data_IF_176069897271
#
_entry.id   IF_176069897271
#
_cell.length_a   1.000
_cell.length_b   1.000
_cell.length_c   1.000
_cell.angle_alpha   90.00
_cell.angle_beta   90.00
_cell.angle_gamma   90.00
#
_symmetry.space_group_name_H-M   'P 1'
#
loop_
_entity.id
_entity.type
_entity.pdbx_description
1 polymer ?
#
# COMPACT_ATOMS: atom_id res chain seq x y z
N UNK A 1 -44.27 -18.65 -23.26
CA UNK A 1 -43.08 -18.20 -24.32
C UNK A 1 -42.54 -17.30 -23.71
N UNK A 2 -42.91 -16.25 -24.06
CA UNK A 2 -42.12 -14.35 -23.70
C UNK A 2 -41.79 -14.08 -22.38
N UNK A 3 -42.52 -14.79 -21.40
CA UNK A 3 -41.92 -14.54 -19.98
C UNK A 3 -40.96 -15.18 -19.34
N UNK A 4 -40.35 -15.83 -19.97
CA UNK A 4 -39.18 -16.85 -18.92
C UNK A 4 -38.04 -16.23 -19.62
N UNK A 5 -38.00 -15.98 -20.95
CA UNK A 5 -36.62 -14.66 -21.72
C UNK A 5 -36.65 -13.58 -20.86
N UNK A 6 -38.05 -12.71 -20.48
CA UNK A 6 -37.79 -12.03 -20.04
C UNK A 6 -37.05 -11.42 -18.68
N UNK A 7 -37.07 -12.39 -17.64
CA UNK A 7 -36.85 -12.74 -16.67
C UNK A 7 -35.03 -13.43 -16.94
N UNK A 8 -34.92 -13.72 -17.18
CA UNK A 8 -33.14 -14.50 -18.24
C UNK A 8 -32.71 -13.54 -18.10
N UNK A 9 -33.18 -12.08 -19.09
CA UNK A 9 -32.60 -10.63 -19.34
C UNK A 9 -32.38 -9.93 -18.50
N UNK A 10 -33.32 -9.52 -17.64
CA UNK A 10 -33.24 -8.86 -16.14
C UNK A 10 -32.09 -9.84 -15.31
N UNK A 11 -31.60 -11.03 -15.39
CA UNK A 11 -30.74 -11.36 -14.42
C UNK A 11 -29.43 -11.30 -15.03
N UNK A 12 -29.07 -11.37 -16.61
CA UNK A 12 -27.91 -11.33 -16.65
C UNK A 12 -27.49 -9.88 -16.92
N UNK A 13 -28.48 -9.17 -16.90
CA UNK A 13 -28.09 -7.16 -16.58
C UNK A 13 -28.11 -7.10 -15.67
N UNK A 14 -28.31 -7.70 -14.45
CA UNK A 14 -28.26 -7.24 -13.20
C UNK A 14 -26.63 -7.88 -12.59
N UNK A 15 -26.17 -9.07 -12.93
CA UNK A 15 -24.63 -9.90 -12.58
C UNK A 15 -23.96 -9.31 -13.65
N UNK A 16 -24.04 -8.14 -14.71
CA UNK A 16 -22.98 -8.26 -15.05
C UNK A 16 -23.04 -6.06 -14.72
N UNK A 17 -23.94 -5.93 -14.21
CA UNK A 17 -23.59 -5.04 -13.68
C UNK A 17 -23.32 -4.61 -12.50
N UNK A 18 -23.06 -5.69 -11.46
CA UNK A 18 -22.44 -5.48 -10.16
C UNK A 18 -20.68 -5.74 -10.70
N UNK A 19 -20.20 -6.94 -11.55
CA UNK A 19 -19.08 -6.74 -12.04
C UNK A 19 -18.25 -5.59 -12.73
N UNK A 20 -18.75 -4.63 -13.14
CA UNK A 20 -18.66 -3.50 -13.61
C UNK A 20 -18.00 -2.55 -12.27
N UNK A 21 -19.25 -2.42 -11.36
CA UNK A 21 -18.84 -1.18 -10.65
C UNK A 21 -17.51 -2.07 -9.86
N UNK A 22 -17.92 -2.93 -9.47
CA UNK A 22 -16.72 -3.49 -8.46
C UNK A 22 -15.35 -3.34 -9.13
N UNK A 23 -14.84 -3.73 -10.60
CA UNK A 23 -13.95 -3.59 -11.36
C UNK A 23 -13.43 -1.79 -11.70
N UNK A 24 -14.15 -0.89 -11.53
CA UNK A 24 -14.40 0.09 -11.36
C UNK A 24 -13.52 0.64 -9.58
N UNK A 25 -14.09 -0.01 -8.86
CA UNK A 25 -13.41 0.38 -7.43
C UNK A 25 -11.73 -0.55 -7.04
N UNK A 26 -11.50 -1.60 -7.78
CA UNK A 26 -9.99 -2.11 -7.75
C UNK A 26 -9.20 -0.96 -8.61
N UNK A 27 -9.63 -0.51 -9.36
CA UNK A 27 -8.87 0.65 -10.40
C UNK A 27 -8.59 1.68 -9.74
N UNK A 28 -9.75 2.34 -9.03
CA UNK A 28 -9.50 3.71 -8.64
C UNK A 28 -8.71 3.08 -7.02
N UNK A 29 -8.63 2.09 -6.22
CA UNK A 29 -7.55 1.83 -5.41
C UNK A 29 -6.22 1.98 -6.10
N UNK A 30 -6.22 1.04 -7.05
CA UNK A 30 -4.59 1.25 -7.99
C UNK A 30 -4.31 1.94 -7.89
N UNK A 31 -4.70 3.80 -8.85
CA UNK A 31 -4.77 4.58 -9.10
C UNK A 31 -4.37 5.24 -7.57
N UNK A 32 -4.68 5.33 -7.04
CA UNK A 32 -4.32 5.93 -5.20
C UNK A 32 -3.28 5.38 -5.22
N UNK A 33 -2.90 3.89 -4.98
CA UNK A 33 -1.66 3.53 -4.54
C UNK A 33 -0.72 4.30 -5.44
N UNK A 34 -0.45 4.29 -6.51
CA UNK A 34 0.13 4.84 -7.32
C UNK A 34 0.42 5.97 -7.55
N UNK A 35 -0.37 7.20 -7.00
CA UNK A 35 -0.33 8.69 -6.20
C UNK A 35 0.12 8.42 -5.19
N UNK A 36 -0.15 7.42 -4.20
CA UNK A 36 1.10 7.76 -2.91
C UNK A 36 2.20 7.04 -3.01
N UNK A 37 2.75 6.24 -3.66
CA UNK A 37 4.00 5.88 -4.38
C UNK A 37 4.98 7.02 -5.22
N UNK A 38 4.04 7.86 -5.94
CA UNK A 38 4.99 9.02 -6.06
C UNK A 38 4.97 9.94 -5.38
N UNK A 39 3.78 10.48 -4.67
CA UNK A 39 4.37 11.13 -3.57
C UNK A 39 5.18 11.00 -2.28
N UNK A 40 5.21 9.56 -1.91
CA UNK A 40 6.09 8.83 -1.33
C UNK A 40 7.78 8.80 -1.72
N UNK A 41 7.94 8.58 -3.09
CA UNK A 41 8.89 9.39 -3.62
C UNK A 41 9.59 10.63 -3.68
N UNK A 42 8.77 11.34 -3.19
CA UNK A 42 9.05 12.73 -3.66
C UNK A 42 9.55 12.88 -1.89
N UNK A 43 9.20 12.33 -1.13
CA UNK A 43 9.86 11.92 0.79
C UNK A 43 11.01 11.98 0.67
N UNK A 44 11.39 10.45 -0.01
CA UNK A 44 12.20 9.73 0.20
C UNK A 44 13.75 10.75 -0.58
N UNK A 45 12.79 11.45 -2.33
CA UNK A 45 13.82 12.46 -2.58
C UNK A 45 14.96 14.00 -2.18
N UNK A 46 13.62 14.07 -1.36
CA UNK A 46 13.76 15.41 -0.52
C UNK A 46 14.28 15.55 0.88
N UNK A 47 14.36 13.86 1.13
CA UNK A 47 15.22 13.82 2.62
C UNK A 47 16.78 13.95 1.75
N UNK A 48 17.67 15.03 2.44
CA UNK A 48 19.34 15.04 2.34
C UNK A 48 19.90 13.61 2.43
N UNK A 49 20.98 12.65 2.30
CA UNK A 49 21.44 11.50 2.24
C UNK A 49 21.79 11.63 3.59
N UNK A 50 22.71 12.56 3.90
CA UNK A 50 22.90 12.45 5.63
C UNK A 50 21.56 12.57 6.81
N UNK A 51 20.11 12.67 6.39
CA UNK A 51 19.10 12.71 6.99
C UNK A 51 18.50 11.30 6.90
N UNK A 52 19.09 10.11 6.36
CA UNK A 52 18.47 9.02 6.58
C UNK A 52 18.91 8.11 8.03
N UNK A 53 19.82 8.55 8.75
CA UNK A 53 19.89 8.18 9.95
C UNK A 53 19.24 9.02 11.05
N UNK A 54 18.77 9.80 10.54
CA UNK A 54 18.10 11.29 11.62
C UNK A 54 16.63 10.54 12.10
N UNK A 55 17.31 10.82 13.81
CA UNK A 55 16.05 10.00 14.74
C UNK A 55 15.47 11.46 15.07
N UNK A 56 14.26 11.76 15.73
CA UNK A 56 14.01 13.30 16.40
C UNK A 56 14.12 12.97 17.47
N UNK A 57 14.20 11.58 18.47
CA UNK A 57 14.51 11.16 19.42
C UNK A 57 14.94 9.87 19.49
N UNK A 58 15.36 9.85 20.04
CA UNK A 58 16.45 8.25 20.52
C UNK A 58 15.78 7.29 20.43
N UNK A 59 14.57 7.00 21.11
CA UNK A 59 13.30 5.91 21.22
C UNK A 59 12.01 5.51 19.93
N UNK A 60 12.73 7.01 18.73
CA UNK A 60 11.93 6.58 17.44
C UNK A 60 13.06 6.33 16.83
N UNK A 61 12.13 5.65 15.41
CA UNK A 61 12.74 4.90 14.56
C UNK A 61 13.58 6.30 13.84
N UNK A 62 14.78 5.96 13.12
CA UNK A 62 15.36 7.11 12.32
C UNK A 62 14.66 6.98 10.86
N UNK A 63 14.60 8.23 9.90
CA UNK A 63 13.90 8.33 8.58
C UNK A 63 14.09 6.55 7.95
N UNK A 64 15.11 6.52 7.96
CA UNK A 64 15.56 5.20 7.13
C UNK A 64 14.73 3.77 7.73
N UNK A 65 14.53 3.79 8.54
CA UNK A 65 13.82 2.83 9.86
C UNK A 65 12.29 3.17 9.40
N UNK A 66 11.98 4.40 9.56
CA UNK A 66 10.43 4.34 9.42
C UNK A 66 9.85 3.76 7.88
N UNK A 67 10.74 4.14 7.05
CA UNK A 67 10.37 4.55 5.13
C UNK A 67 10.36 2.45 4.85
N UNK A 68 11.55 1.87 5.66
CA UNK A 68 11.66 0.12 5.74
C UNK A 68 10.32 0.02 6.49
N UNK A 69 10.55 0.59 7.71
CA UNK A 69 9.21 0.10 8.14
C UNK A 69 7.23 -0.01 7.42
N UNK A 70 7.31 0.97 6.54
CA UNK A 70 6.17 1.09 6.09
C UNK A 70 6.18 0.14 5.19
N UNK A 71 7.49 -0.41 4.27
CA UNK A 71 7.81 -0.93 3.14
C UNK A 71 7.13 -2.60 3.63
N UNK A 72 7.76 -3.12 5.07
CA UNK A 72 7.79 -4.22 5.44
C UNK A 72 6.15 -4.38 5.62
N UNK A 73 5.10 -3.63 6.15
CA UNK A 73 4.26 -3.90 5.87
C UNK A 73 3.20 -3.66 4.81
N UNK A 74 3.42 -3.03 3.93
CA UNK A 74 3.12 -2.92 2.60
C UNK A 74 3.12 -4.69 2.01
N UNK A 75 4.65 -5.18 1.92
CA UNK A 75 4.84 -6.44 1.84
C UNK A 75 3.29 -8.04 2.78
N UNK A 76 3.66 -7.53 3.91
CA UNK A 76 2.90 -8.04 4.66
C UNK A 76 1.37 -8.34 4.63
N UNK A 77 0.74 -6.89 4.52
CA UNK A 77 -1.08 -6.89 4.12
C UNK A 77 -1.03 -7.19 3.06
N UNK A 78 0.32 -6.79 1.72
CA UNK A 78 -0.48 -7.04 0.41
C UNK A 78 -0.51 -8.86 0.27
N UNK A 79 0.45 -9.25 0.83
CA UNK A 79 0.51 -10.96 0.65
C UNK A 79 -0.32 -11.54 1.33
N UNK A 80 -1.13 -11.16 2.60
CA UNK A 80 -2.19 -11.33 3.12
C UNK A 80 -3.68 -11.31 2.35
N UNK A 81 -3.92 -9.96 2.10
CA UNK A 81 -5.02 -9.76 1.39
C UNK A 81 -5.10 -10.55 -0.38
N UNK A 82 -3.77 -10.18 -1.03
CA UNK A 82 -4.00 -10.88 -2.05
C UNK A 82 -3.58 -12.70 -2.65
N UNK A 83 -3.38 -12.83 -1.34
CA UNK A 83 -2.59 -14.77 -1.35
C UNK A 83 -1.45 -14.42 -2.10
N UNK A 84 -0.64 -13.82 -2.75
CA UNK A 84 0.54 -13.70 -3.27
C UNK A 84 1.76 -13.82 -2.13
N UNK A 85 2.74 -14.88 -2.47
CA UNK A 85 3.96 -14.84 -1.78
C UNK A 85 4.43 -13.36 -1.44
N UNK A 86 4.77 -12.94 -0.56
CA UNK A 86 6.09 -11.83 -0.22
C UNK A 86 7.07 -12.25 -0.88
N UNK A 87 8.09 -11.42 -1.78
CA UNK A 87 9.50 -11.66 -1.80
C UNK A 87 10.45 -11.74 -1.16
N UNK A 88 10.22 -11.07 0.09
CA UNK A 88 10.74 -10.95 1.61
C UNK A 88 10.90 -11.61 2.69
N UNK A 89 11.82 -12.00 3.28
CA UNK A 89 10.78 -12.68 4.69
C UNK A 89 10.59 -11.89 5.90
N UNK A 90 9.62 -12.23 6.44
CA UNK A 90 8.91 -11.30 7.84
C UNK A 90 10.55 -10.94 8.34
N UNK A 91 10.40 -9.52 8.23
CA UNK A 91 11.38 -8.30 9.67
C UNK A 91 12.88 -8.06 8.74
N UNK A 92 12.59 -8.72 7.10
CA UNK A 92 13.96 -8.54 6.15
C UNK A 92 14.31 -6.98 5.77
N UNK A 93 13.19 -6.73 5.49
CA UNK A 93 13.03 -4.90 5.17
C UNK A 93 13.63 -4.46 6.36
N UNK A 94 12.97 -3.93 7.66
CA UNK A 94 13.08 -3.39 8.93
C UNK A 94 14.70 -3.62 9.11
N UNK A 95 15.56 -5.05 8.63
CA UNK A 95 16.94 -5.57 9.32
C UNK A 95 17.80 -5.36 8.30
N UNK A 96 17.32 -4.79 7.33
CA UNK A 96 18.50 -4.13 6.33
C UNK A 96 19.37 -3.76 6.90
N UNK A 97 20.48 -4.55 6.79
CA UNK A 97 22.07 -3.71 6.84
C UNK A 97 22.65 -2.60 5.89
N UNK A 98 21.87 -1.93 4.80
CA UNK A 98 22.04 -0.51 4.06
C UNK A 98 21.03 -0.11 3.99
N UNK A 99 21.35 0.77 4.90
CA UNK A 99 20.13 2.00 4.86
C UNK A 99 20.32 3.40 4.45
N UNK A 100 21.54 3.42 3.02
CA UNK A 100 21.58 4.54 2.16
C UNK A 100 20.41 4.68 1.51
N UNK A 101 20.23 6.06 1.30
CA UNK A 101 19.32 6.69 0.42
C UNK A 101 19.01 5.59 -0.83
N UNK A 102 20.05 5.59 -1.38
CA UNK A 102 19.78 4.86 -2.84
C UNK A 102 18.69 3.63 -2.61
N UNK A 103 19.41 2.23 -1.93
CA UNK A 103 18.89 0.84 -0.97
C UNK A 103 17.48 1.28 -0.54
N UNK A 104 17.04 1.80 0.60
CA UNK A 104 15.86 2.33 0.82
C UNK A 104 15.14 2.80 0.05
N UNK A 105 15.11 4.28 -0.84
CA UNK A 105 14.88 4.28 -2.22
C UNK A 105 13.86 2.93 -3.20
N UNK A 106 14.92 2.41 -3.89
CA UNK A 106 14.84 0.53 -4.35
C UNK A 106 13.64 -0.17 -3.62
N UNK A 107 14.16 -0.23 -1.92
CA UNK A 107 13.26 -0.96 -1.25
C UNK A 107 11.72 -0.65 -1.04
N UNK A 108 11.52 0.83 -0.54
CA UNK A 108 10.56 1.54 -0.81
C UNK A 108 9.74 1.53 -1.80
N UNK A 109 10.21 1.39 -2.95
CA UNK A 109 8.72 1.62 -4.58
C UNK A 109 8.95 -0.07 -5.01
N UNK A 110 9.79 -1.01 -4.35
CA UNK A 110 9.60 -2.19 -5.11
C UNK A 110 8.12 -2.36 -4.05
N UNK A 111 8.80 -2.30 -2.67
CA UNK A 111 7.14 -2.55 -1.70
C UNK A 111 5.83 -2.13 -2.49
N UNK A 112 5.76 -0.70 -3.03
CA UNK A 112 4.42 0.36 -3.65
C UNK A 112 4.81 -1.00 -4.70
N UNK A 113 5.35 -1.34 -5.62
CA UNK A 113 5.36 -1.86 -6.93
C UNK A 113 4.51 -3.19 -6.53
N UNK A 114 4.91 -4.04 -5.38
CA UNK A 114 4.66 -5.23 -4.74
C UNK A 114 2.91 -5.19 -4.74
N UNK A 115 2.55 -4.36 -4.12
CA UNK A 115 1.12 -4.17 -3.76
C UNK A 115 -0.03 -3.31 -4.80
N UNK A 116 0.87 -2.56 -5.65
CA UNK A 116 0.01 -2.19 -6.67
C UNK A 116 -0.21 -3.17 -7.79
N UNK A 117 0.61 -3.75 -8.26
CA UNK A 117 0.68 -5.56 -9.34
C UNK A 117 -0.29 -6.41 -8.54
N UNK A 118 -0.01 -6.66 -7.42
CA UNK A 118 -0.67 -7.80 -6.72
C UNK A 118 -2.58 -7.38 -6.84
N UNK A 119 -2.62 -6.32 -6.21
CA UNK A 119 -4.37 -5.66 -6.35
C UNK A 119 -4.73 -5.60 -8.07
N UNK A 120 -3.32 -5.27 -9.05
CA UNK A 120 -4.26 -5.61 -10.65
C UNK A 120 -4.76 -6.83 -10.75
N UNK A 121 -4.03 -7.68 -10.28
CA UNK A 121 -4.48 -9.38 -10.55
C UNK A 121 -5.95 -9.79 -9.70
N UNK A 122 -6.45 -9.03 -9.00
CA UNK A 122 -7.39 -9.39 -8.03
C UNK A 122 -8.75 -9.68 -8.85
N UNK A 123 -9.50 -10.21 -8.75
CA UNK A 123 -11.17 -10.20 -9.25
C UNK A 123 -11.62 -9.42 -8.13
N UNK A 124 -12.91 -8.85 -8.38
CA UNK A 124 -14.03 -7.84 -7.98
C UNK A 124 -14.37 -8.98 -6.41
N UNK A 125 -14.97 -10.07 -6.84
CA UNK A 125 -15.35 -10.73 -5.75
C UNK A 125 -14.27 -11.16 -4.74
N UNK A 126 -12.94 -11.28 -4.91
CA UNK A 126 -12.03 -11.53 -3.75
C UNK A 126 -12.05 -10.22 -2.78
N UNK A 127 -12.30 -8.95 -3.18
CA UNK A 127 -12.63 -7.74 -2.33
C UNK A 127 -13.52 -8.32 -0.70
N UNK A 128 -14.31 -9.00 -0.98
CA UNK A 128 -15.41 -9.33 0.05
C UNK A 128 -14.99 -10.65 0.66
N UNK A 129 -13.83 -11.29 0.36
CA UNK A 129 -13.38 -12.62 0.61
C UNK A 129 -13.18 -12.16 2.17
N UNK A 130 -13.33 -13.15 3.53
CA UNK A 130 -12.19 -12.85 4.47
C UNK A 130 -11.11 -13.55 4.30
N UNK A 131 -10.11 -12.53 5.44
CA UNK A 131 -8.30 -12.60 5.19
C UNK A 131 -8.20 -12.70 7.42
N UNK A 132 -7.26 -13.68 7.60
CA UNK A 132 -6.67 -13.52 8.80
C UNK A 132 -5.55 -12.94 8.45
N UNK A 133 -5.63 -11.45 9.26
CA UNK A 133 -4.22 -10.64 9.57
C UNK A 133 -3.44 -10.72 10.59
N UNK A 134 -2.31 -11.57 10.81
CA UNK A 134 -1.11 -11.43 11.87
C UNK A 134 -1.72 -12.76 12.72
N UNK A 135 -2.25 -13.57 12.49
CA UNK A 135 -2.96 -14.71 13.26
C UNK A 135 -3.89 -14.15 14.22
N UNK A 136 -4.58 -13.02 14.37
CA UNK A 136 -5.27 -12.56 14.90
C UNK A 136 -6.72 -11.48 14.52
N UNK A 137 -6.75 -11.32 13.02
CA UNK A 137 -7.65 -10.27 13.02
C UNK A 137 -8.08 -10.92 11.84
N UNK A 138 -9.33 -11.25 11.64
CA UNK A 138 -10.65 -11.46 10.53
C UNK A 138 -11.66 -10.42 10.24
N UNK A 139 -11.11 -9.98 8.75
CA UNK A 139 -11.27 -9.34 8.04
C UNK A 139 -11.34 -9.59 6.59
N UNK A 140 -12.34 -8.76 5.87
CA UNK A 140 -12.36 -8.61 4.20
C UNK A 140 -11.05 -8.27 4.14
N UNK A 141 -10.61 -8.82 2.47
CA UNK A 141 -9.63 -8.39 1.50
C UNK A 141 -9.69 -6.80 1.25
N UNK A 142 -10.78 -6.68 1.37
CA UNK A 142 -10.98 -5.05 0.99
C UNK A 142 -10.67 -4.29 2.12
N UNK A 143 -10.92 -4.32 3.41
CA UNK A 143 -10.71 -4.25 4.87
C UNK A 143 -9.04 -3.81 4.72
N UNK A 144 -8.20 -4.96 4.47
CA UNK A 144 -7.17 -5.47 4.84
C UNK A 144 -6.40 -4.68 3.97
N UNK A 145 -6.39 -4.33 2.76
CA UNK A 145 -5.91 -3.11 1.73
C UNK A 145 -6.38 -1.86 2.14
N UNK A 146 -7.40 -1.57 2.59
CA UNK A 146 -7.93 0.04 3.22
C UNK A 146 -7.00 0.19 4.23
N UNK A 147 -6.49 -0.65 5.18
CA UNK A 147 -5.80 -0.61 6.45
C UNK A 147 -4.22 -0.18 5.82
N UNK A 148 -3.49 -1.38 4.77
CA UNK A 148 -2.45 -1.42 4.53
C UNK A 148 -2.19 0.43 3.63
N UNK A 149 -3.51 0.74 2.99
CA UNK A 149 -3.35 2.47 2.47
C UNK A 149 -3.46 2.80 3.73
N UNK A 150 -3.66 3.10 5.03
CA UNK A 150 -3.80 3.91 6.12
C UNK A 150 -2.58 3.80 6.74
N UNK A 151 -1.71 2.58 6.96
CA UNK A 151 -0.25 2.60 7.74
C UNK A 151 0.27 3.00 6.94
N UNK A 152 0.72 2.90 5.37
CA UNK A 152 1.38 4.14 4.48
C UNK A 152 1.16 5.38 4.92
N UNK A 153 0.12 5.78 4.81
CA UNK A 153 0.05 7.05 4.91
C UNK A 153 0.10 7.83 6.17
N UNK A 154 0.37 6.76 7.19
CA UNK A 154 0.75 7.60 8.51
C UNK A 154 1.90 7.47 9.25
N UNK A 155 2.84 6.61 8.03
CA UNK A 155 4.28 6.73 8.02
C UNK A 155 4.70 7.59 7.37
N UNK A 156 4.19 7.38 6.38
CA UNK A 156 4.93 8.83 5.69
C UNK A 156 4.41 9.94 5.78
N UNK A 157 3.68 10.47 6.31
CA UNK A 157 3.00 11.90 6.79
C UNK A 157 3.87 11.83 8.47
N UNK A 158 4.60 10.72 9.56
CA UNK A 158 5.16 11.22 10.54
C UNK A 158 6.52 11.65 9.69
N UNK A 159 7.09 11.13 8.71
CA UNK A 159 8.18 11.44 8.20
C UNK A 159 8.61 13.02 7.84
N UNK A 160 7.45 13.54 7.52
CA UNK A 160 7.13 14.99 7.36
C UNK A 160 7.97 16.14 8.46
N UNK A 161 8.07 15.40 9.59
CA UNK A 161 8.97 16.23 10.45
C UNK A 161 10.34 15.84 10.39
N UNK A 162 10.65 14.79 10.57
CA UNK A 162 12.59 13.81 9.71
C UNK A 162 12.84 15.33 8.64
N UNK A 163 11.80 15.25 7.66
CA UNK A 163 12.24 16.62 6.61
C UNK A 163 12.64 17.62 6.95
N UNK A 164 11.95 18.33 8.14
CA UNK A 164 11.87 19.21 8.50
C UNK A 164 13.12 19.84 9.98
N UNK A 165 13.28 18.76 10.23
CA UNK A 165 14.35 18.58 11.39
C UNK A 165 15.82 18.40 10.34
N UNK A 166 15.71 17.48 9.59
CA UNK A 166 16.58 17.59 8.93
C UNK A 166 17.41 18.99 7.41
N UNK A 167 16.35 20.13 7.88
CA UNK A 167 16.65 21.48 7.10
C UNK A 167 15.86 21.14 5.81
N UNK A 168 15.30 20.18 5.49
CA UNK A 168 14.39 19.94 4.08
C UNK A 168 13.00 20.52 4.12
N UNK A 169 12.44 21.13 3.03
CA UNK A 169 11.45 21.44 2.69
C UNK A 169 10.68 20.28 2.65
N UNK A 170 9.45 19.99 3.08
CA UNK A 170 8.63 18.53 2.68
C UNK A 170 7.76 18.91 1.34
N UNK A 171 7.20 17.59 0.43
CA UNK A 171 6.84 17.92 -0.85
C UNK A 171 5.95 18.49 -0.15
N UNK A 172 4.79 19.23 -1.49
CA UNK A 172 3.78 19.71 -1.38
C UNK A 172 2.31 18.50 -0.94
N UNK A 173 1.48 18.47 -0.08
CA UNK A 173 0.31 18.04 -0.13
C UNK A 173 -0.16 17.45 -1.40
N UNK A 174 -0.14 16.44 -1.95
CA UNK A 174 -1.17 15.44 -3.00
C UNK A 174 -2.19 14.30 -2.49
N UNK A 175 -3.95 15.28 -2.57
CA UNK A 175 -4.22 14.11 -2.10
C UNK A 175 -5.65 13.79 -3.47
N UNK A 176 -4.77 14.36 -4.36
CA UNK A 176 -5.07 14.29 -5.76
C UNK A 176 -4.39 13.85 -6.68
#
# INVERSE_FOLDING_TARGET
MKFKNFIAIICFVFLCGHSVLAQSSINEMVKEWERAKAYTKEYLDAMPDSGYALKPTADMRSFAEQMLHLTEANYGFASAATGEKSPIVRGEAEKAADKSKSNVTKMVMAGYDFVINNMRKMSPTQLNENVEMFDRFEMTKSAALAKCFEHQTHHRGQTTVYLRLAGAKPPQEKLF
#
